data_IF_278794041069
#
_entry.id   IF_278794041069
#
_cell.length_a   1.000
_cell.length_b   1.000
_cell.length_c   1.000
_cell.angle_alpha   90.00
_cell.angle_beta   90.00
_cell.angle_gamma   90.00
#
_symmetry.space_group_name_H-M   'P 1'
#
loop_
_entity.id
_entity.type
_entity.pdbx_description
1 polymer ?
#
# COMPACT_ATOMS: atom_id res chain seq x y z
N UNK A 1 23.10 39.35 16.66
CA UNK A 1 21.85 38.45 15.88
C UNK A 1 21.79 37.20 16.05
N UNK A 2 20.97 36.45 16.88
CA UNK A 2 21.35 34.88 17.35
C UNK A 2 20.66 34.44 16.11
N UNK A 3 21.69 33.34 15.57
CA UNK A 3 20.99 32.38 14.42
C UNK A 3 20.62 31.54 15.13
N UNK A 4 19.00 31.55 15.07
CA UNK A 4 18.16 30.70 15.44
C UNK A 4 18.44 29.26 15.14
N UNK A 5 19.02 28.08 15.10
CA UNK A 5 19.02 27.13 14.81
C UNK A 5 17.92 26.22 14.59
N UNK A 6 17.38 26.78 13.25
CA UNK A 6 16.32 25.95 12.65
C UNK A 6 16.70 24.09 12.72
N UNK A 7 15.94 23.07 13.91
CA UNK A 7 16.33 22.11 14.34
C UNK A 7 15.44 21.75 12.86
N UNK A 8 15.70 20.52 12.21
CA UNK A 8 15.25 20.10 11.18
C UNK A 8 14.22 18.96 11.57
N UNK A 9 12.75 19.41 11.44
CA UNK A 9 11.51 18.57 11.95
C UNK A 9 12.06 17.07 11.60
N UNK A 10 12.51 16.34 12.42
CA UNK A 10 13.20 14.76 12.00
C UNK A 10 11.77 13.91 12.37
N UNK A 11 10.81 13.98 11.32
CA UNK A 11 9.50 13.35 11.46
C UNK A 11 9.73 12.30 10.00
N UNK A 12 10.24 11.16 10.90
CA UNK A 12 10.82 9.87 10.07
C UNK A 12 9.18 9.12 9.75
N UNK A 13 8.12 9.26 9.17
CA UNK A 13 7.04 8.64 8.87
C UNK A 13 6.97 7.03 9.29
N UNK A 14 8.03 5.97 8.16
CA UNK A 14 8.30 4.81 8.58
C UNK A 14 8.89 4.49 9.83
N UNK A 15 9.58 5.13 10.73
CA UNK A 15 9.69 5.05 12.28
C UNK A 15 8.88 5.29 13.29
N UNK A 16 8.29 5.86 12.79
CA UNK A 16 6.46 5.45 13.35
C UNK A 16 5.48 4.87 13.57
N UNK A 17 5.40 4.47 12.11
CA UNK A 17 4.76 3.34 11.86
C UNK A 17 5.46 2.47 12.91
N UNK A 18 6.26 2.03 12.25
CA UNK A 18 7.14 1.04 13.01
C UNK A 18 7.23 0.61 15.09
N UNK A 19 7.56 1.97 15.11
CA UNK A 19 7.39 2.43 16.91
C UNK A 19 5.80 1.82 17.40
N UNK A 20 4.65 2.24 16.27
CA UNK A 20 3.14 1.85 16.31
C UNK A 20 2.87 0.76 16.37
N UNK A 21 3.39 -0.06 15.89
CA UNK A 21 3.90 -1.56 15.66
C UNK A 21 3.52 -2.27 14.83
N UNK A 22 3.36 -1.66 13.41
CA UNK A 22 3.67 -2.03 11.69
C UNK A 22 5.04 -2.54 11.83
N UNK A 23 5.20 -3.51 10.85
CA UNK A 23 6.12 -4.37 10.47
C UNK A 23 6.14 -5.00 9.15
N UNK A 24 7.12 -5.06 8.27
CA UNK A 24 6.99 -5.41 6.78
C UNK A 24 6.50 -6.49 7.16
N UNK A 25 6.04 -7.60 7.40
CA UNK A 25 5.56 -8.34 7.02
C UNK A 25 3.70 -7.77 6.77
N UNK A 26 3.06 -7.10 7.98
CA UNK A 26 1.64 -6.48 7.94
C UNK A 26 2.06 -6.01 5.96
N UNK A 27 2.75 -5.45 5.70
CA UNK A 27 3.02 -4.38 4.14
C UNK A 27 2.66 -5.40 3.42
N UNK A 28 3.74 -6.34 3.62
CA UNK A 28 3.82 -7.21 2.35
C UNK A 28 2.40 -8.18 2.40
N UNK A 29 1.76 -8.85 3.42
CA UNK A 29 0.51 -8.81 3.14
C UNK A 29 -0.64 -8.57 2.67
N UNK A 30 -0.74 -6.86 2.74
CA UNK A 30 -1.18 -6.71 2.23
C UNK A 30 -1.20 -6.04 0.57
N UNK A 31 0.09 -6.20 0.02
CA UNK A 31 0.48 -6.47 -1.19
C UNK A 31 -0.06 -7.78 -1.91
N UNK A 32 0.26 -8.66 -1.21
CA UNK A 32 -0.38 -9.83 -1.70
C UNK A 32 -1.82 -10.29 -1.78
N UNK A 33 -2.53 -9.24 -0.76
CA UNK A 33 -3.96 -9.41 -0.72
C UNK A 33 -4.63 -8.19 -2.09
N UNK A 34 -3.88 -7.01 -1.98
CA UNK A 34 -3.85 -6.54 -3.28
C UNK A 34 -4.30 -6.99 -4.86
N UNK A 35 -2.68 -7.74 -4.80
CA UNK A 35 -2.79 -8.72 -6.03
C UNK A 35 -3.85 -9.73 -6.05
N UNK A 36 -4.08 -10.72 -5.16
CA UNK A 36 -5.40 -11.60 -4.89
C UNK A 36 -6.80 -10.73 -4.88
N UNK A 37 -6.86 -9.76 -4.36
CA UNK A 37 -8.39 -8.81 -5.04
C UNK A 37 -8.38 -8.40 -5.92
N UNK A 38 -7.48 -8.26 -6.66
CA UNK A 38 -7.72 -7.59 -7.92
C UNK A 38 -7.98 -8.88 -9.12
N UNK A 39 -7.36 -9.96 -8.97
CA UNK A 39 -7.38 -10.77 -9.65
C UNK A 39 -8.82 -11.78 -9.58
N UNK A 40 -9.77 -11.97 -8.04
CA UNK A 40 -10.48 -11.92 -8.17
C UNK A 40 -12.16 -10.84 -8.51
N UNK A 41 -11.60 -10.08 -8.35
CA UNK A 41 -12.44 -8.96 -8.98
C UNK A 41 -12.53 -8.68 -10.56
N UNK A 42 -11.50 -9.31 -11.30
CA UNK A 42 -11.43 -9.53 -12.87
C UNK A 42 -12.21 -11.19 -12.84
N UNK A 43 -12.10 -12.09 -11.94
CA UNK A 43 -12.37 -13.19 -12.77
C UNK A 43 -14.17 -13.04 -12.33
N UNK A 44 -13.91 -12.55 -11.08
CA UNK A 44 -15.84 -11.85 -11.16
C UNK A 44 -16.75 -10.82 -11.58
N UNK A 45 -15.99 -10.27 -12.59
CA UNK A 45 -15.73 -9.06 -13.86
C UNK A 45 -16.44 -10.45 -15.24
N UNK A 46 -15.62 -11.27 -15.14
CA UNK A 46 -15.90 -12.00 -16.42
C UNK A 46 -16.89 -12.90 -16.15
N UNK A 47 -17.90 -13.20 -15.33
CA UNK A 47 -19.13 -14.02 -15.37
C UNK A 47 -20.40 -13.43 -15.51
N UNK A 48 -19.76 -12.04 -15.47
CA UNK A 48 -21.14 -10.90 -15.44
C UNK A 48 -21.40 -10.67 -16.88
N UNK A 49 -23.15 -9.84 -16.54
CA UNK A 49 -23.05 -9.47 -17.64
C UNK A 49 -22.66 -8.22 -18.67
N UNK A 50 -22.34 -7.64 -19.47
CA UNK A 50 -21.53 -6.79 -20.25
C UNK A 50 -21.90 -5.34 -19.58
N UNK A 51 -22.75 -4.90 -18.67
CA UNK A 51 -22.90 -3.99 -18.23
C UNK A 51 -22.40 -3.58 -16.85
N UNK A 52 -21.87 -4.33 -15.94
CA UNK A 52 -21.03 -4.37 -14.72
C UNK A 52 -19.57 -4.38 -14.89
N UNK A 53 -19.39 -4.71 -15.86
CA UNK A 53 -17.79 -5.18 -16.20
C UNK A 53 -17.17 -4.26 -16.51
N UNK A 54 -17.08 -3.16 -17.09
CA UNK A 54 -16.07 -2.11 -17.39
C UNK A 54 -16.06 -1.47 -15.57
N UNK A 55 -17.02 -1.67 -14.64
CA UNK A 55 -16.95 -0.97 -13.19
C UNK A 55 -16.05 -1.66 -12.08
N UNK A 56 -16.14 -3.28 -12.51
CA UNK A 56 -15.41 -4.38 -11.97
C UNK A 56 -14.13 -4.36 -12.38
N UNK A 57 -13.80 -3.70 -13.95
CA UNK A 57 -12.32 -4.44 -14.45
C UNK A 57 -11.46 -3.09 -13.59
N UNK A 58 -12.16 -1.84 -13.70
CA UNK A 58 -11.63 -0.52 -13.54
C UNK A 58 -11.31 -0.49 -11.55
N UNK A 59 -12.03 -1.35 -10.71
CA UNK A 59 -12.14 -1.60 -9.17
C UNK A 59 -10.86 -2.69 -8.92
N UNK A 60 -10.90 -3.60 -10.06
CA UNK A 60 -9.55 -4.88 -9.79
C UNK A 60 -8.19 -3.89 -10.11
N UNK A 61 -8.18 -3.14 -11.28
CA UNK A 61 -6.67 -2.59 -11.56
C UNK A 61 -6.57 -1.56 -10.52
N UNK A 62 -7.44 -0.60 -9.84
CA UNK A 62 -7.27 0.32 -8.90
C UNK A 62 -6.96 -0.38 -7.48
N UNK A 63 -7.43 -1.84 -7.50
CA UNK A 63 -6.85 -2.38 -6.10
C UNK A 63 -5.48 -3.01 -5.77
N UNK A 64 -5.31 -3.87 -7.41
CA UNK A 64 -3.80 -4.52 -7.83
C UNK A 64 -2.36 -3.03 -7.92
N UNK A 65 -3.03 -1.60 -8.27
CA UNK A 65 -2.02 -0.89 -8.13
C UNK A 65 -1.26 -0.28 -6.63
N UNK A 66 -1.76 -0.78 -5.78
CA UNK A 66 -1.78 -0.52 -4.56
C UNK A 66 -0.27 -1.69 -4.14
N UNK A 67 -0.12 -2.72 -4.60
CA UNK A 67 0.70 -3.98 -4.49
C UNK A 67 1.86 -3.37 -4.26
N UNK A 68 2.38 -2.63 -5.47
CA UNK A 68 3.85 -1.95 -5.18
C UNK A 68 4.14 -0.74 -4.11
N UNK A 69 3.28 0.12 -3.70
CA UNK A 69 2.98 0.88 -2.80
C UNK A 69 3.49 -0.11 -1.57
N UNK A 70 2.37 -0.97 -0.64
CA UNK A 70 2.53 -2.11 0.13
C UNK A 70 4.20 -2.52 -0.13
N UNK A 71 4.28 -3.04 -0.92
CA UNK A 71 5.71 -3.49 -1.07
C UNK A 71 6.70 -2.53 -0.61
N UNK A 72 6.62 -1.07 -1.49
CA UNK A 72 8.03 -0.16 -0.97
C UNK A 72 7.81 0.07 0.47
N UNK A 73 6.71 0.14 0.79
CA UNK A 73 6.62 0.63 2.59
C UNK A 73 7.21 -0.73 3.26
N UNK A 74 6.70 -1.75 2.99
CA UNK A 74 7.47 -3.03 3.83
C UNK A 74 8.78 -2.93 3.64
N UNK A 75 9.68 -2.80 2.32
CA UNK A 75 11.02 -2.51 2.68
C UNK A 75 11.46 -1.18 3.32
N UNK A 76 10.72 -0.40 3.24
CA UNK A 76 11.39 0.78 4.15
C UNK A 76 10.87 0.52 6.09
N UNK A 77 9.85 -0.52 6.30
CA UNK A 77 9.86 -0.93 7.34
C UNK A 77 10.42 -1.99 8.14
N UNK A 78 11.42 -2.55 7.03
CA UNK A 78 12.05 -3.53 7.11
C UNK A 78 13.84 -3.18 7.28
N UNK A 79 13.99 -2.03 6.85
CA UNK A 79 15.10 -1.10 6.98
C UNK A 79 14.71 -0.73 8.89
N UNK A 80 13.91 -0.71 9.17
CA UNK A 80 13.47 0.44 10.41
C UNK A 80 13.61 -1.38 11.81
N UNK A 81 13.16 -2.38 11.48
CA UNK A 81 13.25 -3.75 11.95
C UNK A 81 14.32 -4.37 12.68
#
# INVERSE_FOLDING_TARGET
MAKKAIEPANFNPIRQAHDAGLRSNHAYILGFASIGLSLVAWLVSRSRSRDDKAQSDRWGIFIGHWAPTFFAVGLALKNEE
#
